data_IF_370575304461
#
_entry.id   IF_370575304461
#
_cell.length_a   1.000
_cell.length_b   1.000
_cell.length_c   1.000
_cell.angle_alpha   90.00
_cell.angle_beta   90.00
_cell.angle_gamma   90.00
#
_symmetry.space_group_name_H-M   'P 1'
#
loop_
_entity.id
_entity.type
_entity.pdbx_description
1 polymer ?
#
# COMPACT_ATOMS: atom_id res chain seq x y z
N UNK A 1 8.17 13.19 -7.93
CA UNK A 1 7.87 12.37 -9.12
C UNK A 1 6.40 13.08 -9.56
N UNK A 2 5.98 12.60 -10.90
CA UNK A 2 4.92 13.30 -10.76
C UNK A 2 3.77 12.11 -10.68
N UNK A 3 2.36 12.93 -10.54
CA UNK A 3 1.86 12.05 -9.97
C UNK A 3 1.13 10.90 -10.55
N UNK A 4 0.96 9.55 -10.46
CA UNK A 4 0.93 8.89 -11.08
C UNK A 4 1.84 7.62 -11.71
N UNK A 5 3.00 8.47 -11.45
CA UNK A 5 4.47 7.96 -11.77
C UNK A 5 5.13 6.90 -10.45
N UNK A 6 5.77 5.62 -10.22
CA UNK A 6 5.86 4.93 -9.57
C UNK A 6 7.63 5.41 -9.58
N UNK A 7 8.05 5.26 -8.29
CA UNK A 7 9.51 5.10 -8.23
C UNK A 7 9.88 3.63 -8.04
N UNK A 8 11.21 3.32 -8.16
CA UNK A 8 11.51 2.15 -8.20
C UNK A 8 11.82 1.19 -7.26
N UNK A 9 11.27 1.32 -6.32
CA UNK A 9 10.89 0.44 -5.16
C UNK A 9 9.12 0.05 -4.84
N UNK A 10 8.33 1.07 -5.42
CA UNK A 10 6.91 1.17 -5.90
C UNK A 10 6.79 -0.08 -7.19
N UNK A 11 7.45 0.15 -8.33
CA UNK A 11 7.93 -0.50 -8.91
C UNK A 11 8.13 -1.95 -8.91
N UNK A 12 9.29 -2.24 -8.25
CA UNK A 12 9.73 -3.56 -7.89
C UNK A 12 8.58 -3.93 -7.16
N UNK A 13 7.64 -3.84 -6.04
CA UNK A 13 6.67 -4.15 -5.49
C UNK A 13 5.57 -4.81 -6.29
N UNK A 14 5.34 -3.61 -7.46
CA UNK A 14 4.52 -4.25 -8.63
C UNK A 14 5.13 -5.82 -9.09
N UNK A 15 6.41 -5.63 -9.34
CA UNK A 15 6.36 -6.96 -10.36
C UNK A 15 6.91 -7.71 -9.33
N UNK A 16 7.14 -7.91 -8.45
CA UNK A 16 7.81 -9.04 -7.23
C UNK A 16 6.77 -9.90 -6.28
N UNK A 17 6.01 -8.40 -6.07
CA UNK A 17 4.76 -9.18 -4.90
C UNK A 17 3.40 -9.26 -5.89
N UNK A 18 2.65 -8.21 -6.30
CA UNK A 18 1.49 -8.12 -6.92
C UNK A 18 1.27 -8.95 -7.86
N UNK A 19 2.25 -8.91 -8.81
CA UNK A 19 1.76 -9.33 -10.32
C UNK A 19 1.93 -10.94 -10.16
N UNK A 20 3.25 -11.46 -9.44
CA UNK A 20 2.72 -13.09 -9.07
C UNK A 20 1.34 -13.40 -8.55
N UNK A 21 0.96 -12.83 -7.51
CA UNK A 21 -0.74 -12.65 -6.60
C UNK A 21 -1.47 -12.93 -7.75
N UNK A 22 -1.20 -12.03 -8.21
CA UNK A 22 -2.64 -11.48 -9.31
C UNK A 22 -2.41 -12.70 -10.53
N UNK A 23 -1.41 -13.14 -11.10
CA UNK A 23 -1.28 -14.47 -11.95
C UNK A 23 -1.76 -15.68 -11.16
N UNK A 24 -1.51 -16.04 -9.73
CA UNK A 24 -1.83 -17.12 -8.80
C UNK A 24 -3.24 -17.15 -8.87
N UNK A 25 -3.89 -16.36 -8.64
CA UNK A 25 -5.21 -15.45 -8.52
C UNK A 25 -5.66 -15.48 -7.06
N UNK A 26 -4.45 -15.25 -5.99
CA UNK A 26 -4.68 -15.31 -4.70
C UNK A 26 -5.03 -13.48 -4.55
N UNK A 27 -5.05 -12.44 -5.26
CA UNK A 27 -5.45 -11.26 -5.61
C UNK A 27 -6.33 -11.15 -6.90
N UNK A 28 -7.41 -10.46 -6.66
CA UNK A 28 -8.30 -10.28 -8.24
C UNK A 28 -8.28 -8.50 -8.61
N UNK A 29 -7.30 -8.44 -8.08
CA UNK A 29 -7.34 -6.32 -8.94
C UNK A 29 -5.91 -6.24 -7.71
N UNK A 30 -5.87 -4.82 -8.08
CA UNK A 30 -4.46 -3.92 -7.71
C UNK A 30 -4.86 -3.17 -8.94
N UNK A 31 -4.58 -2.17 -7.84
CA UNK A 31 -4.38 -0.22 -8.71
C UNK A 31 -3.27 0.85 -7.75
N UNK A 32 -2.31 0.89 -8.64
CA UNK A 32 -1.14 2.12 -7.92
C UNK A 32 -2.04 3.62 -7.78
N UNK A 33 -1.53 4.28 -6.98
CA UNK A 33 -2.47 5.43 -6.55
C UNK A 33 -4.04 5.66 -6.48
N UNK A 34 -4.78 4.72 -6.44
CA UNK A 34 -5.82 4.70 -7.74
C UNK A 34 -7.16 5.21 -6.64
N UNK A 35 -7.05 4.95 -5.28
CA UNK A 35 -7.98 5.51 -4.24
C UNK A 35 -7.21 6.38 -3.38
N UNK A 36 -8.50 7.33 -3.32
CA UNK A 36 -7.72 8.56 -2.30
C UNK A 36 -9.10 8.75 -0.95
N UNK A 37 -8.61 8.22 0.51
CA UNK A 37 -9.78 8.29 1.22
C UNK A 37 -9.39 9.71 1.80
N UNK A 38 -10.74 10.27 2.36
CA UNK A 38 -10.89 11.31 2.63
C UNK A 38 -10.94 11.27 4.87
N UNK A 39 -9.68 12.08 5.14
CA UNK A 39 -9.34 11.64 6.42
C UNK A 39 -10.25 13.11 7.25
N UNK A 40 -10.71 14.32 7.28
CA UNK A 40 -10.59 15.05 7.07
C UNK A 40 -11.25 16.21 6.11
N UNK A 41 -11.77 17.84 6.82
CA UNK A 41 -12.04 18.29 5.36
C UNK A 41 -11.59 18.71 4.43
N UNK A 42 -10.12 18.80 4.28
CA UNK A 42 -8.90 19.06 3.38
C UNK A 42 -7.86 18.14 3.77
N UNK A 43 -8.39 17.07 4.56
CA UNK A 43 -7.11 16.03 4.20
C UNK A 43 -7.70 14.59 3.76
N UNK A 44 -6.49 14.44 3.21
CA UNK A 44 -6.71 12.95 2.39
C UNK A 44 -5.38 12.07 2.83
N UNK A 45 -5.60 10.73 2.05
CA UNK A 45 -4.37 9.33 2.47
C UNK A 45 -5.03 9.27 0.90
N UNK A 46 -4.01 9.19 -0.30
CA UNK A 46 -3.80 8.20 -1.08
C UNK A 46 -2.41 7.45 -0.91
N UNK A 47 -3.09 6.03 -0.62
CA UNK A 47 -1.49 5.03 -0.53
C UNK A 47 -1.57 4.99 -1.87
N UNK A 48 -0.19 4.08 -1.48
CA UNK A 48 0.48 3.34 -3.30
C UNK A 48 -0.65 2.63 -4.10
N UNK A 49 -0.61 1.06 -3.24
CA UNK A 49 -1.49 0.73 -3.97
C UNK A 49 -3.27 0.27 -3.02
N UNK A 50 -4.35 0.33 -3.72
CA UNK A 50 -5.14 -1.00 -3.29
C UNK A 50 -5.24 -1.99 -4.22
N UNK A 51 -5.47 -3.56 -3.14
CA UNK A 51 -5.35 -4.44 -3.71
C UNK A 51 -6.55 -5.17 -3.06
N UNK A 52 -7.05 -6.16 -3.76
CA UNK A 52 -8.30 -6.95 -3.83
C UNK A 52 -8.04 -8.06 -3.31
N UNK A 53 -7.45 -8.42 -2.50
CA UNK A 53 -7.49 -10.41 -2.30
C UNK A 53 -8.64 -11.02 -2.66
N UNK A 54 -8.53 -12.26 -3.18
CA UNK A 54 -9.73 -12.95 -4.08
C UNK A 54 -10.80 -13.25 -3.57
N UNK A 55 -10.73 -13.33 -1.93
CA UNK A 55 -11.87 -13.83 -0.85
C UNK A 55 -11.90 -12.61 0.50
N UNK A 56 -10.93 -11.36 0.23
CA UNK A 56 -10.69 -10.28 1.02
C UNK A 56 -11.33 -9.01 1.27
N UNK A 57 -11.28 -8.38 2.24
CA UNK A 57 -11.40 -7.23 2.15
C UNK A 57 -10.17 -6.18 1.71
N UNK A 58 -10.35 -5.36 0.52
CA UNK A 58 -9.68 -4.26 0.52
C UNK A 58 -8.52 -3.92 0.86
N UNK A 59 -7.59 -4.00 0.49
CA UNK A 59 -5.91 -3.56 1.37
C UNK A 59 -5.63 -2.14 0.86
N UNK A 60 -5.14 -1.52 1.49
CA UNK A 60 -4.41 -0.44 1.33
C UNK A 60 -2.81 -0.50 1.50
N UNK A 61 -1.89 -0.62 0.79
CA UNK A 61 -0.36 -0.83 0.92
C UNK A 61 0.11 0.21 0.79
N UNK A 62 0.96 0.66 1.29
CA UNK A 62 2.15 2.45 1.15
C UNK A 62 3.78 1.58 1.24
N UNK A 63 4.12 1.34 0.37
CA UNK A 63 5.40 0.93 -0.27
C UNK A 63 6.38 1.63 0.27
N UNK A 64 7.29 1.55 1.17
CA UNK A 64 8.53 2.30 1.38
C UNK A 64 9.61 1.47 1.75
N UNK A 65 10.49 2.45 1.34
CA UNK A 65 11.92 2.17 1.09
C UNK A 65 12.98 1.85 2.30
N UNK A 66 12.02 1.85 3.39
CA UNK A 66 12.63 0.91 4.73
C UNK A 66 11.67 1.18 5.52
N UNK A 67 11.57 0.60 6.65
CA UNK A 67 10.69 0.98 7.83
C UNK A 67 11.27 2.23 8.89
N UNK A 68 12.21 2.74 8.90
CA UNK A 68 13.39 3.98 9.64
C UNK A 68 12.42 5.00 8.09
N UNK A 69 12.13 4.97 7.32
CA UNK A 69 11.49 6.07 6.93
C UNK A 69 10.40 6.33 6.80
N UNK A 70 9.59 5.53 7.26
CA UNK A 70 8.34 6.08 7.72
C UNK A 70 8.10 7.34 8.29
N UNK A 71 7.75 8.47 7.54
CA UNK A 71 7.46 9.94 8.23
C UNK A 71 6.06 9.43 8.80
N UNK A 72 6.51 10.46 10.53
CA UNK A 72 5.35 10.85 11.29
C UNK A 72 3.97 10.58 10.64
N UNK A 73 3.67 11.83 9.91
CA UNK A 73 2.58 12.02 9.15
C UNK A 73 2.14 11.07 8.11
N UNK A 74 2.62 10.10 7.69
CA UNK A 74 2.43 9.54 6.54
C UNK A 74 1.80 7.86 7.89
N UNK A 75 2.39 8.15 9.03
CA UNK A 75 1.86 6.87 10.03
C UNK A 75 0.88 7.32 10.72
N UNK A 76 0.51 8.75 11.12
CA UNK A 76 -0.66 8.99 11.37
C UNK A 76 -1.99 9.01 10.57
N UNK A 77 -1.55 9.56 9.44
CA UNK A 77 -3.18 9.19 8.16
C UNK A 77 -3.20 7.62 7.69
N UNK A 78 -2.20 6.80 7.69
CA UNK A 78 -2.46 5.41 7.56
C UNK A 78 -3.34 5.17 9.04
N UNK A 79 -2.87 5.22 10.28
CA UNK A 79 -3.60 4.81 11.66
C UNK A 79 -5.24 5.81 11.48
N UNK A 80 -5.06 6.67 11.23
CA UNK A 80 -6.67 7.62 11.16
C UNK A 80 -7.34 6.43 10.16
N UNK A 81 -6.78 6.28 8.93
CA UNK A 81 -7.73 5.82 7.95
C UNK A 81 -7.92 4.41 8.49
N UNK A 82 -7.20 3.34 9.39
CA UNK A 82 -7.66 2.02 9.71
C UNK A 82 -8.81 2.01 10.61
N UNK A 83 -8.38 3.54 11.59
CA UNK A 83 -9.75 3.97 12.17
C UNK A 83 -11.04 4.39 11.70
N UNK A 84 -11.19 4.70 10.54
CA UNK A 84 -12.07 5.51 10.14
C UNK A 84 -12.78 4.89 9.22
N UNK A 85 -12.00 3.43 8.80
CA UNK A 85 -12.25 3.00 7.42
C UNK A 85 -12.59 1.66 7.59
N UNK A 86 -13.40 0.67 6.79
CA UNK A 86 -13.33 -0.90 7.40
C UNK A 86 -12.79 -1.20 5.99
N UNK A 87 -11.28 -0.94 6.26
CA UNK A 87 -10.45 -2.09 5.47
C UNK A 87 -9.12 -2.41 6.17
N UNK A 88 -8.00 -2.97 5.57
CA UNK A 88 -7.03 -3.23 5.74
C UNK A 88 -5.77 -2.49 5.10
N UNK A 89 -5.19 -2.20 6.25
CA UNK A 89 -4.15 -0.97 5.81
C UNK A 89 -2.59 -1.59 6.44
N UNK A 90 -1.83 -1.60 5.76
CA UNK A 90 0.07 -2.30 5.70
C UNK A 90 0.79 -0.85 4.78
N UNK A 91 1.90 -1.37 5.49
CA UNK A 91 2.91 -1.27 4.94
C UNK A 91 3.68 -2.31 4.33
N UNK A 92 4.66 -1.69 2.91
CA UNK A 92 5.34 -3.43 2.25
C UNK A 92 6.86 -2.39 2.52
N UNK A 93 7.94 -3.11 3.13
CA UNK A 93 9.35 -2.90 3.31
C UNK A 93 10.44 -3.72 2.35
N UNK A 94 11.17 -3.55 1.46
CA UNK A 94 11.87 -4.30 1.01
C UNK A 94 12.88 -5.60 2.29
N UNK A 95 13.00 -6.54 2.40
CA UNK A 95 13.50 -7.16 3.10
C UNK A 95 14.74 -7.41 3.29
N UNK A 96 15.66 -8.02 4.35
CA UNK A 96 16.98 -7.93 4.16
C UNK A 96 17.09 -9.29 3.77
N UNK A 97 17.77 -9.58 2.87
CA UNK A 97 17.72 -10.84 1.94
C UNK A 97 16.88 -11.08 0.66
N UNK A 98 16.17 -10.30 0.20
CA UNK A 98 15.12 -10.64 -1.11
C UNK A 98 13.80 -10.36 -0.47
N UNK A 99 12.49 -10.07 -1.38
CA UNK A 99 11.42 -10.39 -1.31
C UNK A 99 11.02 -8.53 -0.56
N UNK A 100 9.81 -9.20 0.09
CA UNK A 100 8.78 -7.93 0.91
C UNK A 100 8.75 -8.43 2.26
N UNK A 101 8.74 -7.74 3.58
CA UNK A 101 8.09 -7.42 4.35
C UNK A 101 6.69 -7.06 4.59
N UNK A 102 5.96 -7.38 4.92
CA UNK A 102 4.59 -6.81 5.29
C UNK A 102 4.14 -6.63 6.48
N UNK A 103 3.42 -5.60 6.94
CA UNK A 103 3.36 -4.91 8.38
C UNK A 103 1.89 -4.27 8.05
N UNK A 104 1.07 -4.82 9.27
CA UNK A 104 -0.02 -4.20 9.50
C UNK A 104 0.09 -2.93 9.92
N UNK A 105 -0.51 -1.53 10.12
CA UNK A 105 -1.05 -0.63 10.61
C UNK A 105 -1.59 -0.85 12.21
#
# INVERSE_FOLDING_TARGET
MKVGEKNQTEQRFEDEYLRPLLLAGEISWYRFEGVKLRLADNTFLTVDYAVLPAGGVLTMIDVKGGAAVVQEDARVKMRVAADQYPLLFQYAFPAKGGGWTIKDV
#
